data_IF_510898914040
#
_entry.id   IF_510898914040
#
_cell.length_a   1.000
_cell.length_b   1.000
_cell.length_c   1.000
_cell.angle_alpha   90.00
_cell.angle_beta   90.00
_cell.angle_gamma   90.00
#
_symmetry.space_group_name_H-M   'P 1'
#
loop_
_entity.id
_entity.type
_entity.pdbx_description
1 polymer ?
#
# COMPACT_ATOMS: atom_id res chain seq x y z
N UNK A 1 -2.47 12.93 1.47
CA UNK A 1 -2.31 12.03 0.11
C UNK A 1 -0.96 11.27 0.09
N UNK A 2 -0.32 11.48 0.51
CA UNK A 2 0.45 10.17 0.37
C UNK A 2 -0.07 9.10 0.58
N UNK A 3 -0.55 8.50 2.46
CA UNK A 3 -0.99 7.58 2.68
C UNK A 3 -2.22 7.26 1.86
N UNK A 4 -2.82 7.78 1.16
CA UNK A 4 -3.79 7.42 0.23
C UNK A 4 -3.60 6.67 -1.23
N UNK A 5 -3.20 7.78 -1.78
CA UNK A 5 -3.00 7.73 -3.22
C UNK A 5 -1.65 7.83 -3.40
N UNK A 6 -0.92 8.05 -3.00
CA UNK A 6 0.99 8.04 -3.72
C UNK A 6 1.38 6.51 -3.20
N UNK A 7 0.95 5.52 -2.80
CA UNK A 7 1.81 4.04 -2.47
C UNK A 7 1.86 3.72 -3.41
N UNK A 8 3.24 2.72 -3.36
CA UNK A 8 3.43 2.06 -4.28
C UNK A 8 2.86 0.76 -4.37
N UNK A 9 2.49 0.42 -3.32
CA UNK A 9 1.23 -0.92 -3.13
C UNK A 9 0.41 -0.86 -4.61
N UNK A 10 -0.26 0.35 -5.01
CA UNK A 10 -0.69 1.00 -6.28
C UNK A 10 -0.63 -0.22 -7.29
N UNK A 11 0.78 -0.41 -7.62
CA UNK A 11 1.11 -1.46 -8.57
C UNK A 11 1.11 -2.88 -8.39
N UNK A 12 1.04 -3.18 -7.35
CA UNK A 12 0.56 -4.48 -6.90
C UNK A 12 -0.53 -5.08 -6.75
N UNK A 13 -1.72 -4.16 -7.04
CA UNK A 13 -2.80 -4.47 -7.55
C UNK A 13 -3.09 -5.22 -8.90
N UNK A 14 -2.74 -5.11 -9.77
CA UNK A 14 -2.36 -6.20 -10.94
C UNK A 14 -2.00 -7.53 -10.88
N UNK A 15 -0.99 -7.78 -9.71
CA UNK A 15 -1.01 -9.15 -9.14
C UNK A 15 -1.76 -9.88 -8.36
N UNK A 16 -2.47 -9.16 -7.37
CA UNK A 16 -3.37 -9.66 -6.85
C UNK A 16 -4.65 -9.98 -7.11
N UNK A 17 -5.13 -9.37 -8.42
CA UNK A 17 -6.21 -9.27 -9.30
C UNK A 17 -5.95 -10.68 -10.17
N UNK A 18 -4.54 -11.00 -10.46
CA UNK A 18 -4.23 -12.28 -11.46
C UNK A 18 -4.61 -13.88 -10.33
N UNK A 19 -3.61 -13.59 -9.21
CA UNK A 19 -3.97 -14.29 -8.05
C UNK A 19 -5.35 -14.93 -7.70
N UNK A 20 -6.23 -14.01 -7.58
CA UNK A 20 -7.68 -14.11 -7.73
C UNK A 20 -8.47 -14.44 -9.41
N UNK A 21 -7.70 -14.77 -10.08
CA UNK A 21 -8.52 -15.48 -11.36
C UNK A 21 -9.20 -14.42 -11.88
N UNK A 22 -8.98 -12.98 -11.70
CA UNK A 22 -10.31 -11.92 -12.30
C UNK A 22 -9.12 -10.82 -13.46
N UNK A 23 -8.23 -11.59 -14.02
CA UNK A 23 -7.84 -11.23 -15.12
C UNK A 23 -8.31 -10.77 -16.40
N UNK A 24 -9.80 -11.87 -16.63
CA UNK A 24 -10.34 -11.23 -17.84
C UNK A 24 -11.43 -10.09 -17.88
N UNK A 25 -11.80 -9.92 -19.20
CA UNK A 25 -12.55 -8.66 -19.27
C UNK A 25 -14.82 -9.17 -18.70
N UNK A 26 -14.70 -10.35 -18.04
CA UNK A 26 -15.82 -11.00 -17.84
C UNK A 26 -16.25 -10.26 -16.14
N UNK A 27 -14.46 -10.29 -15.71
CA UNK A 27 -14.87 -9.88 -14.45
C UNK A 27 -14.66 -8.49 -13.96
N UNK A 28 -14.45 -7.46 -15.02
CA UNK A 28 -14.74 -6.03 -14.93
C UNK A 28 -15.46 -5.49 -13.75
N UNK A 29 -16.79 -5.24 -13.81
CA UNK A 29 -17.96 -5.36 -13.12
C UNK A 29 -17.53 -5.65 -11.30
N UNK A 30 -16.74 -6.90 -11.11
CA UNK A 30 -16.28 -7.42 -9.90
C UNK A 30 -15.31 -6.82 -9.43
N UNK A 31 -14.32 -6.29 -10.30
CA UNK A 31 -12.97 -5.78 -10.16
C UNK A 31 -13.39 -3.96 -9.86
N UNK A 32 -14.64 -3.61 -10.20
CA UNK A 32 -15.22 -1.72 -10.28
C UNK A 32 -15.52 -1.89 -8.51
N UNK A 33 -16.29 -3.01 -8.51
CA UNK A 33 -16.74 -3.38 -6.78
C UNK A 33 -15.67 -3.34 -6.04
N UNK A 34 -15.06 -4.13 -6.27
CA UNK A 34 -13.72 -4.28 -5.11
C UNK A 34 -13.07 -2.89 -4.44
N UNK A 35 -12.74 -1.88 -6.38
CA UNK A 35 -12.55 -1.01 -5.98
C UNK A 35 -12.97 0.13 -5.30
N UNK A 36 -14.11 0.38 -5.53
CA UNK A 36 -15.38 1.17 -4.95
C UNK A 36 -15.58 1.21 -3.38
N UNK A 37 -15.86 -0.54 -3.15
CA UNK A 37 -15.85 -0.64 -1.73
C UNK A 37 -14.72 -0.26 -1.57
N UNK A 38 -13.44 -0.86 -1.49
CA UNK A 38 -12.12 -0.07 -0.74
C UNK A 38 -11.95 1.14 -0.36
N UNK A 39 -12.18 1.95 -1.63
CA UNK A 39 -12.42 3.52 -1.87
C UNK A 39 -13.40 3.95 -0.81
N UNK A 40 -14.54 3.64 -0.64
CA UNK A 40 -15.46 4.21 0.24
C UNK A 40 -14.85 4.24 1.62
N UNK A 41 -14.81 2.45 1.89
CA UNK A 41 -14.15 2.06 3.76
C UNK A 41 -12.77 3.13 3.44
N UNK A 42 -11.95 3.40 2.58
CA UNK A 42 -10.88 4.35 2.57
C UNK A 42 -11.31 5.82 3.44
N UNK A 43 -12.43 6.28 2.75
CA UNK A 43 -12.77 7.60 3.00
C UNK A 43 -13.53 7.51 4.20
N UNK A 44 -13.95 6.94 4.37
CA UNK A 44 -14.55 6.66 5.87
C UNK A 44 -13.95 6.67 6.84
N UNK A 45 -12.79 5.73 7.16
CA UNK A 45 -11.70 5.78 7.38
C UNK A 45 -10.61 7.28 8.02
N UNK A 46 -10.48 7.67 6.92
CA UNK A 46 -9.70 8.57 6.79
C UNK A 46 -10.57 9.92 6.85
N UNK A 47 -11.90 10.46 6.82
CA UNK A 47 -12.48 11.51 7.36
C UNK A 47 -12.84 11.48 8.78
N UNK A 48 -12.82 9.89 9.89
CA UNK A 48 -12.97 9.94 11.20
C UNK A 48 -11.81 9.98 11.61
N UNK A 49 -10.75 9.70 11.18
CA UNK A 49 -9.81 9.91 11.69
C UNK A 49 -9.00 11.76 11.27
N UNK A 50 -9.49 12.18 10.15
CA UNK A 50 -9.35 13.81 10.52
C UNK A 50 -10.42 14.60 11.57
N UNK A 51 -11.77 14.19 11.57
CA UNK A 51 -12.56 14.92 12.81
C UNK A 51 -12.19 14.47 13.81
N UNK A 52 -11.52 13.13 14.55
CA UNK A 52 -11.23 12.99 15.49
C UNK A 52 -9.75 13.97 16.02
N UNK A 53 -9.31 13.99 14.99
CA UNK A 53 -7.92 14.66 15.11
C UNK A 53 -8.23 16.46 15.06
N UNK A 54 -9.10 16.51 14.41
CA UNK A 54 -9.65 18.41 14.44
C UNK A 54 -10.32 18.34 15.85
N UNK A 55 -11.40 17.59 16.13
CA UNK A 55 -12.14 17.63 17.61
C UNK A 55 -10.72 18.01 18.89
N UNK A 56 -9.97 16.76 18.96
CA UNK A 56 -9.36 16.24 19.88
C UNK A 56 -8.13 16.76 20.13
N UNK A 57 -7.45 16.83 19.14
CA UNK A 57 -5.88 18.00 19.04
C UNK A 57 -6.24 19.21 19.21
N UNK A 58 -6.82 19.47 18.16
CA UNK A 58 -7.16 21.30 17.91
C UNK A 58 -7.71 22.15 18.92
N UNK A 59 -8.42 21.08 19.72
CA UNK A 59 -9.47 21.89 20.67
C UNK A 59 -8.48 22.08 22.37
N UNK A 60 -7.93 20.64 22.74
CA UNK A 60 -7.19 20.49 23.36
C UNK A 60 -5.98 20.82 23.48
N UNK A 61 -5.10 21.46 22.45
CA UNK A 61 -3.83 21.76 21.90
C UNK A 61 -2.87 20.55 22.90
N UNK A 62 -3.09 19.59 22.06
CA UNK A 62 -2.55 18.52 22.62
C UNK A 62 -1.91 18.05 21.59
N UNK A 63 -0.50 17.57 21.66
CA UNK A 63 1.12 17.14 20.90
C UNK A 63 0.94 15.81 20.41
N UNK A 64 0.64 15.41 19.40
CA UNK A 64 1.05 13.49 19.69
C UNK A 64 2.74 13.57 19.25
N UNK A 65 3.29 12.45 19.97
CA UNK A 65 4.72 12.64 20.01
C UNK A 65 5.63 11.41 19.74
N UNK A 66 4.03 10.30 20.36
CA UNK A 66 4.48 8.92 20.57
C UNK A 66 2.77 8.22 20.35
N UNK A 67 3.00 7.08 20.02
CA UNK A 67 2.22 5.97 19.71
C UNK A 67 1.10 6.00 20.90
N UNK A 68 1.76 6.10 21.75
CA UNK A 68 0.72 6.01 23.19
C UNK A 68 -0.27 7.16 23.36
N UNK A 69 0.22 8.26 23.08
CA UNK A 69 -0.32 9.64 22.62
C UNK A 69 -1.96 9.38 22.29
N UNK A 70 -1.58 8.03 20.60
CA UNK A 70 -2.73 8.01 20.18
C UNK A 70 -3.77 7.35 21.21
N UNK A 71 -3.33 6.38 21.41
CA UNK A 71 -4.10 5.25 22.33
C UNK A 71 -5.01 6.08 23.43
N UNK A 72 -4.24 6.76 24.28
CA UNK A 72 -5.31 7.37 24.85
C UNK A 72 -5.87 8.65 24.69
N UNK A 73 -5.45 9.31 23.22
CA UNK A 73 -6.92 9.90 22.83
C UNK A 73 -8.11 9.21 22.16
N UNK A 74 -7.49 7.94 21.90
CA UNK A 74 -9.02 7.29 21.80
C UNK A 74 -9.48 6.88 23.27
N UNK A 75 -8.97 6.74 24.07
CA UNK A 75 -9.59 6.37 25.66
C UNK A 75 -10.01 7.35 26.48
N UNK A 76 -10.16 8.77 25.36
CA UNK A 76 -11.01 10.29 25.94
C UNK A 76 -11.91 10.07 25.25
N UNK A 77 -12.12 9.75 23.80
CA UNK A 77 -13.10 9.31 22.57
C UNK A 77 -14.09 8.49 23.13
N UNK A 78 -13.62 7.44 23.94
CA UNK A 78 -14.52 5.79 23.46
C UNK A 78 -14.24 5.49 24.94
N UNK A 79 -13.85 5.99 26.13
CA UNK A 79 -13.19 5.52 27.63
C UNK A 79 -12.32 4.37 27.69
N UNK A 80 -12.62 4.07 28.36
CA UNK A 80 -11.49 2.95 28.71
C UNK A 80 -11.04 1.53 27.73
N UNK A 81 -12.10 1.50 27.31
CA UNK A 81 -11.31 0.74 26.36
C UNK A 81 -11.10 1.06 25.23
N UNK A 82 -10.71 2.09 24.45
CA UNK A 82 -9.99 3.54 23.78
C UNK A 82 -9.01 2.55 23.65
N UNK A 83 -7.93 2.57 24.54
CA UNK A 83 -6.49 2.24 24.15
C UNK A 83 -6.39 0.54 23.89
N UNK A 84 -6.70 0.05 24.51
CA UNK A 84 -6.53 -1.05 24.09
C UNK A 84 -7.28 -1.10 22.65
N UNK A 85 -8.40 -0.91 22.25
CA UNK A 85 -8.78 -1.44 21.00
C UNK A 85 -7.85 -0.56 20.11
N UNK A 86 -7.25 0.54 20.28
CA UNK A 86 -6.08 1.48 19.33
C UNK A 86 -5.36 0.03 18.91
N UNK A 87 -4.76 -0.55 20.19
CA UNK A 87 -3.34 -1.40 19.70
C UNK A 87 -3.61 -2.24 19.01
N UNK A 88 -4.60 -3.04 19.65
CA UNK A 88 -5.24 -3.74 18.77
C UNK A 88 -5.38 -3.97 17.29
N UNK A 89 -6.01 -2.71 17.12
CA UNK A 89 -6.15 -2.08 15.81
C UNK A 89 -4.97 -1.56 14.90
N UNK A 90 -4.14 -1.41 15.57
CA UNK A 90 -2.72 -1.05 15.21
C UNK A 90 -1.90 -1.96 14.62
N UNK A 91 -1.82 -3.04 15.66
CA UNK A 91 -1.04 -4.74 15.56
C UNK A 91 -1.92 -5.32 14.43
N UNK A 92 -3.33 -5.43 14.08
CA UNK A 92 -4.00 -6.18 12.79
C UNK A 92 -3.54 -5.50 11.75
N UNK A 93 -3.66 -3.95 11.60
CA UNK A 93 -2.98 -3.07 10.52
C UNK A 93 -1.77 -3.53 9.98
N UNK A 94 -0.68 -3.19 11.03
CA UNK A 94 0.62 -3.30 10.36
C UNK A 94 1.06 -4.90 10.07
N UNK A 95 0.56 -5.82 11.07
CA UNK A 95 0.77 -7.41 10.36
C UNK A 95 0.05 -7.66 9.28
N UNK A 96 -1.12 -7.13 8.74
CA UNK A 96 -1.66 -7.43 7.17
C UNK A 96 -0.98 -6.66 6.55
N UNK A 97 -0.70 -5.33 6.60
CA UNK A 97 0.06 -4.32 5.61
C UNK A 97 1.44 -5.51 5.35
N UNK A 98 2.34 -5.32 6.42
CA UNK A 98 3.50 -6.36 6.57
C UNK A 98 3.56 -7.50 5.44
N UNK A 99 2.79 -8.46 5.75
CA UNK A 99 2.44 -9.93 4.92
C UNK A 99 2.02 -9.16 3.38
N UNK A 100 0.95 -8.33 3.23
CA UNK A 100 0.33 -8.04 1.85
C UNK A 100 1.58 -7.65 0.85
N UNK A 101 2.47 -6.65 1.69
CA UNK A 101 3.10 -5.55 0.76
C UNK A 101 4.84 -6.48 0.37
N UNK A 102 5.16 -7.64 2.00
CA UNK A 102 6.06 -8.79 1.10
C UNK A 102 5.87 -9.14 0.12
N UNK A 103 4.48 -9.85 0.32
CA UNK A 103 4.00 -10.86 -1.05
C UNK A 103 4.03 -10.06 -2.32
N UNK A 104 3.16 -8.88 -2.16
CA UNK A 104 3.50 -7.95 -3.55
C UNK A 104 4.60 -7.50 -3.89
N UNK A 105 5.47 -6.83 -3.38
CA UNK A 105 6.87 -6.74 -3.43
C UNK A 105 7.65 -7.89 -3.89
N UNK A 106 7.23 -9.08 -3.38
CA UNK A 106 7.80 -10.29 -4.12
C UNK A 106 7.42 -10.30 -5.58
N UNK A 107 6.05 -10.56 -5.96
CA UNK A 107 6.04 -10.71 -7.13
C UNK A 107 6.54 -8.96 -8.28
N UNK A 108 6.33 -8.46 -8.05
CA UNK A 108 6.69 -6.86 -8.56
C UNK A 108 8.14 -7.08 -8.98
N UNK A 109 8.99 -7.19 -7.67
CA UNK A 109 10.62 -7.23 -8.27
C UNK A 109 10.72 -8.57 -8.93
N UNK A 110 10.27 -9.95 -8.58
CA UNK A 110 10.96 -10.88 -9.40
C UNK A 110 10.33 -10.56 -10.75
N UNK A 111 9.15 -10.22 -11.47
CA UNK A 111 8.39 -9.98 -12.46
C UNK A 111 9.47 -8.69 -13.39
N UNK A 112 9.50 -7.99 -12.26
CA UNK A 112 10.47 -6.98 -13.17
C UNK A 112 12.04 -7.46 -13.71
N UNK A 113 12.35 -8.25 -12.83
CA UNK A 113 13.95 -8.79 -12.66
C UNK A 113 13.78 -9.56 -14.13
N UNK A 114 12.78 -10.81 -13.97
CA UNK A 114 12.53 -10.80 -14.94
C UNK A 114 12.71 -10.69 -16.84
N UNK A 115 11.91 -9.66 -16.97
CA UNK A 115 11.89 -8.56 -17.99
C UNK A 115 12.92 -8.10 -18.35
N UNK A 116 13.56 -7.66 -17.31
CA UNK A 116 14.89 -7.23 -17.27
C UNK A 116 15.82 -8.37 -18.70
N UNK A 117 15.98 -9.53 -17.66
CA UNK A 117 16.66 -10.28 -17.95
C UNK A 117 16.25 -11.35 -19.71
N UNK A 118 15.13 -10.70 -19.74
CA UNK A 118 14.68 -11.91 -20.78
C UNK A 118 14.67 -10.81 -22.31
N UNK A 119 14.91 -9.31 -21.98
CA UNK A 119 14.83 -8.56 -23.39
C UNK A 119 13.74 -8.86 -23.85
N UNK A 120 12.75 -9.78 -23.71
CA UNK A 120 11.35 -9.89 -24.78
C UNK A 120 10.18 -10.03 -23.82
N UNK A 121 9.53 -8.51 -23.85
CA UNK A 121 8.48 -8.33 -23.14
C UNK A 121 6.90 -9.11 -23.39
N UNK A 122 7.12 -9.71 -24.87
CA UNK A 122 6.12 -10.26 -24.92
C UNK A 122 5.82 -11.98 -25.22
N UNK A 123 7.13 -12.29 -24.97
CA UNK A 123 7.02 -14.32 -24.81
C UNK A 123 6.67 -14.42 -23.21
N UNK A 124 5.98 -13.88 -22.32
CA UNK A 124 5.92 -14.89 -20.69
C UNK A 124 5.23 -16.10 -21.35
N UNK A 125 6.28 -16.48 -20.98
CA UNK A 125 5.44 -18.16 -19.90
C UNK A 125 5.15 -17.58 -19.05
N UNK A 126 3.88 -18.06 -18.18
CA UNK A 126 3.60 -17.80 -17.07
C UNK A 126 4.46 -18.48 -16.00
N UNK A 127 5.43 -17.86 -15.83
CA UNK A 127 6.69 -18.31 -14.85
C UNK A 127 6.31 -18.31 -12.95
N UNK A 128 5.91 -19.41 -12.88
CA UNK A 128 6.33 -19.80 -11.49
C UNK A 128 6.39 -18.95 -10.03
N UNK A 129 6.41 -17.64 -10.34
CA UNK A 129 7.21 -16.71 -9.49
C UNK A 129 7.52 -16.98 -8.30
N UNK A 130 6.57 -17.62 -7.29
CA UNK A 130 6.60 -18.03 -5.98
C UNK A 130 7.39 -18.99 -5.69
N UNK A 131 8.27 -19.95 -6.81
CA UNK A 131 9.05 -20.56 -6.55
C UNK A 131 10.25 -20.20 -7.08
N UNK A 132 10.58 -18.62 -6.90
CA UNK A 132 11.76 -18.22 -7.78
C UNK A 132 12.85 -17.82 -6.61
N UNK A 133 13.86 -17.91 -6.56
CA UNK A 133 14.91 -17.41 -5.31
C UNK A 133 14.45 -16.15 -4.97
N UNK A 134 14.37 -15.19 -6.07
CA UNK A 134 14.74 -13.96 -5.84
C UNK A 134 13.16 -13.47 -5.21
N UNK A 135 12.06 -14.23 -5.16
CA UNK A 135 10.87 -13.84 -4.01
C UNK A 135 10.65 -13.96 -3.26
N UNK A 136 11.29 -15.10 -2.53
CA UNK A 136 11.83 -15.48 -1.21
C UNK A 136 12.73 -14.66 -0.50
N UNK A 137 13.73 -14.25 -1.22
CA UNK A 137 14.67 -12.95 -1.22
C UNK A 137 14.46 -12.12 -0.66
N UNK A 138 13.28 -11.54 -1.35
CA UNK A 138 12.42 -10.21 -1.04
C UNK A 138 11.45 -10.27 0.19
N UNK A 139 10.55 -11.30 0.37
CA UNK A 139 9.65 -11.99 1.51
C UNK A 139 10.52 -11.74 2.42
N UNK A 140 11.99 -12.48 2.51
CA UNK A 140 12.84 -12.13 3.74
C UNK A 140 13.43 -11.00 4.27
N UNK A 141 13.56 -10.23 3.30
CA UNK A 141 14.14 -8.49 3.36
C UNK A 141 12.70 -7.97 3.82
N UNK A 142 11.57 -7.86 3.22
CA UNK A 142 10.62 -6.92 3.79
C UNK A 142 10.10 -7.57 5.31
N UNK A 143 10.04 -9.14 5.89
CA UNK A 143 9.73 -9.42 7.14
C UNK A 143 10.78 -9.00 8.09
N UNK A 144 11.77 -9.13 7.89
CA UNK A 144 13.14 -8.38 8.43
C UNK A 144 13.57 -7.04 8.70
N UNK A 145 13.62 -6.31 7.65
CA UNK A 145 13.87 -4.72 7.12
C UNK A 145 13.31 -4.20 8.44
N UNK A 146 12.15 -4.57 8.91
CA UNK A 146 11.70 -3.49 9.95
C UNK A 146 12.21 -3.60 11.73
N UNK A 147 13.10 -4.93 11.71
CA UNK A 147 13.79 -4.95 12.99
C UNK A 147 15.03 -4.36 13.00
N UNK A 148 15.74 -3.28 12.05
CA UNK A 148 16.74 -2.58 11.91
C UNK A 148 16.09 -1.30 12.49
N UNK A 149 14.74 -1.09 12.82
CA UNK A 149 14.82 0.22 12.90
C UNK A 149 14.06 0.42 14.52
N UNK A 150 14.15 -1.61 15.14
CA UNK A 150 13.95 -1.36 16.32
C UNK A 150 15.23 -0.94 17.44
N UNK A 151 16.69 -0.65 17.00
CA UNK A 151 17.54 -0.59 17.22
C UNK A 151 17.89 0.90 17.73
N UNK A 152 18.21 1.03 19.33
CA UNK A 152 18.34 2.08 20.01
C UNK A 152 18.99 3.41 19.12
N UNK A 153 18.26 4.36 19.64
CA UNK A 153 18.32 5.86 18.69
C UNK A 153 18.80 6.16 17.38
N UNK A 154 17.36 5.08 16.49
CA UNK A 154 16.54 5.19 15.34
C UNK A 154 15.34 6.19 15.77
N UNK A 155 14.85 7.16 14.43
CA UNK A 155 14.02 7.71 14.58
C UNK A 155 12.69 7.22 15.13
N UNK A 156 11.86 8.22 15.80
CA UNK A 156 10.51 7.68 15.91
C UNK A 156 9.65 6.80 15.12
N UNK A 157 8.94 6.08 15.27
CA UNK A 157 7.93 5.48 14.45
C UNK A 157 7.21 6.50 13.73
N UNK A 158 6.75 7.63 14.39
CA UNK A 158 5.89 8.62 13.33
C UNK A 158 6.35 9.64 12.84
N UNK A 159 7.95 9.85 12.96
CA UNK A 159 8.85 10.65 12.04
C UNK A 159 9.09 9.70 10.87
N UNK A 160 9.66 8.64 10.85
CA UNK A 160 9.45 7.13 9.95
C UNK A 160 8.65 6.92 8.92
N UNK A 161 7.21 7.33 9.73
CA UNK A 161 5.69 7.31 8.44
C UNK A 161 5.77 8.94 8.40
N UNK A 162 5.69 9.73 8.60
CA UNK A 162 5.90 10.90 7.59
C UNK A 162 7.10 11.15 6.85
N UNK A 163 8.24 10.75 6.99
CA UNK A 163 9.04 10.25 6.03
C UNK A 163 8.33 9.54 4.65
N UNK A 164 8.39 8.64 5.05
CA UNK A 164 8.00 7.58 4.21
C UNK A 164 6.63 8.12 3.00
N UNK A 165 5.81 8.87 4.21
CA UNK A 165 4.45 9.30 3.41
C UNK A 165 4.85 10.72 2.75
N UNK A 166 5.95 11.43 3.05
CA UNK A 166 6.22 12.32 2.01
C UNK A 166 7.18 12.06 0.81
N UNK A 167 7.50 10.72 0.77
CA UNK A 167 8.50 10.06 -0.04
C UNK A 167 7.42 9.44 -0.96
N UNK A 168 6.55 9.03 -0.82
CA UNK A 168 5.62 8.04 -1.38
C UNK A 168 4.70 9.77 -2.38
N UNK A 169 4.70 11.04 -1.84
CA UNK A 169 4.33 11.87 -2.96
C UNK A 169 5.31 12.01 -4.73
N UNK A 170 6.02 11.99 -3.98
CA UNK A 170 7.17 12.40 -5.53
C UNK A 170 7.10 10.92 -6.41
N UNK A 171 6.40 9.81 -5.53
CA UNK A 171 6.68 8.66 -6.66
C UNK A 171 5.35 8.78 -7.54
N UNK A 172 4.23 9.90 -6.97
CA UNK A 172 2.65 9.77 -7.43
C UNK A 172 2.96 10.22 -9.04
N UNK A 173 3.37 11.72 -9.24
CA UNK A 173 3.44 11.78 -10.56
C UNK A 173 4.05 10.90 -11.90
N UNK A 174 5.09 10.38 -11.19
CA UNK A 174 6.13 9.43 -11.64
C UNK A 174 4.71 8.38 -11.87
N UNK A 175 3.97 7.29 -11.21
CA UNK A 175 3.27 6.61 -11.42
C UNK A 175 2.01 6.81 -12.77
N UNK A 176 1.56 8.26 -12.65
CA UNK A 176 0.49 9.20 -13.17
C UNK A 176 0.88 9.17 -14.56
N UNK A 177 2.38 9.45 -14.68
CA UNK A 177 2.98 9.41 -15.78
C UNK A 177 2.82 8.05 -16.64
N UNK A 178 4.14 7.27 -16.11
CA UNK A 178 4.14 5.88 -16.58
C UNK A 178 2.83 4.93 -17.33
N UNK A 179 1.06 5.61 -16.20
CA UNK A 179 -0.05 4.84 -16.61
C UNK A 179 -0.48 5.55 -17.47
N UNK A 180 -0.50 6.94 -18.31
CA UNK A 180 -0.78 7.48 -19.21
C UNK A 180 0.26 7.24 -20.54
N UNK A 181 1.34 6.76 -20.75
CA UNK A 181 2.12 6.46 -21.74
C UNK A 181 1.66 5.06 -22.27
N UNK A 182 1.24 4.22 -20.86
CA UNK A 182 1.20 3.08 -20.99
C UNK A 182 -0.49 2.68 -21.49
N UNK A 183 -1.47 3.82 -21.20
CA UNK A 183 -2.66 3.69 -21.61
C UNK A 183 -3.33 4.27 -23.24
N UNK A 184 -1.67 5.49 -23.59
CA UNK A 184 -1.95 6.51 -24.73
C UNK A 184 -1.43 5.12 -25.95
N UNK A 185 -0.79 4.06 -25.48
CA UNK A 185 0.09 3.21 -26.65
C UNK A 185 -0.26 2.64 -26.61
N UNK A 186 -0.53 2.53 -28.16
CA UNK A 186 -1.54 1.38 -29.36
C UNK A 186 -0.49 0.12 -28.83
N UNK A 187 0.69 0.43 -28.69
CA UNK A 187 2.08 -0.94 -28.49
C UNK A 187 1.54 -1.99 -27.10
N UNK A 188 0.96 -1.38 -26.23
CA UNK A 188 0.65 -1.66 -25.14
C UNK A 188 -1.10 -2.11 -24.69
N UNK A 189 -2.01 -1.46 -25.37
CA UNK A 189 -3.43 -1.47 -25.06
C UNK A 189 -4.20 -2.47 -26.24
N UNK A 190 -3.38 -2.15 -27.46
CA UNK A 190 -4.11 -2.19 -28.46
C UNK A 190 -4.92 -1.09 -29.42
N UNK A 191 -5.40 -0.92 -30.62
CA UNK A 191 -5.79 -0.10 -31.17
C UNK A 191 -7.55 0.01 -30.78
N UNK A 192 -8.33 -0.99 -30.51
CA UNK A 192 -9.17 -1.11 -29.55
C UNK A 192 -10.02 -0.87 -28.52
N UNK A 193 -8.57 -0.81 -27.58
CA UNK A 193 -8.35 0.10 -26.21
C UNK A 193 -7.64 1.29 -25.69
N UNK A 194 -7.44 1.93 -27.01
CA UNK A 194 -6.94 3.64 -26.96
C UNK A 194 -8.40 4.31 -26.64
N UNK A 195 -8.32 5.01 -25.43
CA UNK A 195 -8.67 6.54 -25.38
C UNK A 195 -7.95 7.33 -26.67
N UNK A 196 -9.44 7.77 -26.83
CA UNK A 196 -9.27 9.14 -27.85
C UNK A 196 -9.13 10.33 -27.52
#
# INVERSE_FOLDING_TARGET
>A
LGAGGGSISNLLYPYFIQQKGWDSPKYRKIQIYDLAFGTIILVIINLSIWTIGAELLFTKNISINNLDDLGLLLSIAIGKFGEPLFFIGVFAALYSSVIGNAIGFGYLITDSVNVIKSRDIIKKKPLNIANSKIYHCVILWCLFSPLVWSIPNMPSFITLTLVANAAAVIVLPLLCGSLWIITSSERYIGNKYKNK
#
